data_IF_903527339292
#
_entry.id   IF_903527339292
#
_cell.length_a   1.000
_cell.length_b   1.000
_cell.length_c   1.000
_cell.angle_alpha   90.00
_cell.angle_beta   90.00
_cell.angle_gamma   90.00
#
_symmetry.space_group_name_H-M   'P 1'
#
loop_
_entity.id
_entity.type
_entity.pdbx_description
1 polymer ?
#
# COMPACT_ATOMS: atom_id res chain seq x y z
N UNK A 1 36.04 16.03 -6.64
CA UNK A 1 34.89 16.93 -6.50
C UNK A 1 34.10 16.11 -5.79
N UNK A 2 34.06 15.94 -4.63
CA UNK A 2 32.90 14.96 -3.98
C UNK A 2 31.46 15.40 -4.02
N UNK A 3 30.92 15.54 -5.27
CA UNK A 3 29.47 15.74 -5.44
C UNK A 3 28.69 15.34 -3.79
N UNK A 4 28.26 16.28 -3.38
CA UNK A 4 27.03 15.81 -1.82
C UNK A 4 26.04 15.43 -2.60
N UNK A 5 25.63 14.07 -2.08
CA UNK A 5 25.23 13.61 -2.09
C UNK A 5 23.38 14.48 -1.28
N UNK A 6 22.44 14.79 -2.32
CA UNK A 6 21.34 15.63 -1.87
C UNK A 6 20.52 14.53 -0.46
N UNK A 7 20.10 15.82 0.39
CA UNK A 7 19.40 14.54 1.57
C UNK A 7 18.39 13.51 1.04
N UNK A 8 18.66 12.47 1.05
CA UNK A 8 17.29 11.52 0.59
C UNK A 8 16.05 12.01 1.98
N UNK A 9 15.20 12.25 1.51
CA UNK A 9 13.67 13.15 2.06
C UNK A 9 13.56 12.02 3.36
N UNK A 10 13.95 10.69 3.31
CA UNK A 10 13.59 10.36 4.84
C UNK A 10 13.99 10.64 5.95
N UNK A 11 14.76 11.65 6.64
CA UNK A 11 14.30 11.95 7.79
C UNK A 11 13.03 13.42 8.25
N UNK A 12 12.98 14.12 7.29
CA UNK A 12 12.14 15.19 7.28
C UNK A 12 10.64 14.23 7.01
N UNK A 13 10.77 13.54 6.10
CA UNK A 13 9.34 12.87 5.60
C UNK A 13 8.95 11.92 6.90
N UNK A 14 9.58 11.08 7.25
CA UNK A 14 9.48 10.41 8.61
C UNK A 14 9.05 11.14 9.60
N UNK A 15 9.84 11.91 10.05
CA UNK A 15 9.04 13.25 11.02
C UNK A 15 8.17 13.43 10.67
N UNK A 16 7.66 13.71 9.92
CA UNK A 16 6.16 14.47 9.48
C UNK A 16 4.86 13.44 9.55
N UNK A 17 5.24 12.11 8.47
CA UNK A 17 4.31 10.68 8.76
C UNK A 17 4.43 10.53 10.57
N UNK A 18 4.90 10.66 11.60
CA UNK A 18 5.07 10.51 12.81
C UNK A 18 4.79 11.42 13.43
N UNK A 19 4.82 12.63 13.23
CA UNK A 19 3.34 13.67 13.82
C UNK A 19 2.45 13.61 13.63
N UNK A 20 2.16 13.34 11.95
CA UNK A 20 0.90 12.65 11.20
C UNK A 20 0.18 11.82 12.71
N UNK A 21 1.15 10.38 12.39
CA UNK A 21 0.26 9.40 12.91
C UNK A 21 -0.17 9.64 14.47
N UNK A 22 0.80 10.46 15.17
CA UNK A 22 0.60 10.69 16.91
C UNK A 22 -0.74 11.45 16.74
N UNK A 23 -0.85 12.56 16.17
CA UNK A 23 -1.98 13.32 15.87
C UNK A 23 -3.20 13.00 15.75
N UNK A 24 -3.40 11.78 14.70
CA UNK A 24 -4.10 10.85 14.15
C UNK A 24 -5.04 9.86 14.92
N UNK A 25 -3.97 9.31 15.92
CA UNK A 25 -4.20 8.58 17.28
C UNK A 25 -4.58 9.14 17.85
N UNK A 26 -4.53 10.41 18.66
CA UNK A 26 -5.32 11.05 19.72
C UNK A 26 -6.44 11.45 19.38
N UNK A 27 -7.00 11.66 18.11
CA UNK A 27 -8.12 11.81 17.66
C UNK A 27 -9.24 10.56 17.21
N UNK A 28 -8.95 9.62 17.17
CA UNK A 28 -9.54 8.46 17.33
C UNK A 28 -10.68 8.39 18.31
N UNK A 29 -11.81 7.87 17.98
CA UNK A 29 -12.79 7.20 18.89
C UNK A 29 -12.47 5.93 19.60
N UNK A 30 -12.72 6.05 20.81
CA UNK A 30 -12.50 4.47 21.30
C UNK A 30 -13.12 3.29 19.94
N UNK A 31 -14.67 3.37 19.60
CA UNK A 31 -15.26 2.70 19.14
C UNK A 31 -15.87 3.20 17.50
N UNK A 32 -15.78 2.08 16.55
CA UNK A 32 -15.86 2.19 15.16
C UNK A 32 -17.30 1.72 14.79
N UNK A 33 -18.11 2.01 14.14
CA UNK A 33 -19.28 1.28 13.56
C UNK A 33 -18.73 0.63 11.95
N UNK A 34 -18.83 -0.43 12.07
CA UNK A 34 -18.87 -1.37 11.63
C UNK A 34 -19.41 -1.43 9.52
N UNK A 35 -20.45 -1.05 9.85
CA UNK A 35 -21.11 -0.72 8.68
C UNK A 35 -20.27 0.47 7.85
N UNK A 36 -20.30 1.62 8.69
CA UNK A 36 -19.62 2.41 8.14
C UNK A 36 -18.18 1.99 7.16
N UNK A 37 -16.94 1.77 8.08
CA UNK A 37 -16.39 0.80 7.92
C UNK A 37 -15.99 -0.11 7.07
N UNK A 38 -17.02 -0.50 6.88
CA UNK A 38 -17.31 -1.78 5.52
C UNK A 38 -17.01 -0.83 4.45
N UNK A 39 -18.10 0.15 4.27
CA UNK A 39 -18.31 1.14 2.73
C UNK A 39 -17.23 1.90 2.84
N UNK A 40 -16.30 2.33 3.54
CA UNK A 40 -14.94 3.07 3.48
C UNK A 40 -13.81 2.14 2.85
N UNK A 41 -14.25 1.06 3.33
CA UNK A 41 -13.21 -0.52 2.76
C UNK A 41 -13.30 -0.32 1.32
N UNK A 42 -14.99 -0.64 0.97
CA UNK A 42 -14.97 -1.19 -0.11
C UNK A 42 -14.57 0.52 -1.26
N UNK A 43 -14.52 1.04 -1.06
CA UNK A 43 -14.45 2.60 -1.65
C UNK A 43 -12.69 2.72 -1.78
N UNK A 44 -11.94 2.74 -0.37
CA UNK A 44 -10.80 3.01 -0.57
C UNK A 44 -9.39 1.97 -0.70
N UNK A 45 -10.08 0.63 -0.14
CA UNK A 45 -9.37 -0.62 -0.20
C UNK A 45 -9.48 -1.51 -1.30
N UNK A 46 -10.36 -1.84 -1.12
CA UNK A 46 -11.24 -2.72 -1.97
C UNK A 46 -10.70 -2.97 -3.42
N UNK A 47 -10.11 -2.12 -4.12
CA UNK A 47 -9.45 -1.98 -5.55
C UNK A 47 -8.52 -2.97 -5.41
N UNK A 48 -7.44 -2.89 -4.04
CA UNK A 48 -5.98 -3.88 -3.70
C UNK A 48 -6.09 -5.02 -3.04
N UNK A 49 -7.06 -4.93 -2.50
CA UNK A 49 -6.85 -5.26 -0.98
C UNK A 49 -8.14 -6.35 -1.02
N UNK A 50 -8.59 -7.79 -0.26
CA UNK A 50 -9.47 -8.32 -0.31
C UNK A 50 -9.98 -8.84 1.09
N UNK A 51 -11.08 -8.43 1.31
CA UNK A 51 -11.76 -8.97 2.97
C UNK A 51 -12.80 -9.65 2.87
N UNK A 52 -12.90 -11.04 3.28
CA UNK A 52 -13.63 -12.28 3.11
C UNK A 52 -14.10 -12.08 0.86
N UNK A 53 -15.24 -11.56 0.98
CA UNK A 53 -15.89 -11.92 -0.39
C UNK A 53 -15.95 -10.38 -1.13
N UNK A 54 -15.63 -9.82 -0.78
CA UNK A 54 -15.28 -8.28 -1.18
C UNK A 54 -13.73 -7.62 -1.61
N UNK A 55 -13.57 -7.00 -2.86
CA UNK A 55 -12.36 -6.87 -3.10
C UNK A 55 -11.54 -7.69 -4.03
N UNK A 56 -10.59 -7.68 -4.20
CA UNK A 56 -9.15 -8.33 -4.98
C UNK A 56 -7.97 -8.21 -4.61
N UNK A 57 -7.14 -9.67 -5.08
CA UNK A 57 -5.97 -9.51 -3.90
C UNK A 57 -4.95 -9.21 -4.79
N UNK A 58 -4.16 -7.81 -4.67
CA UNK A 58 -3.56 -7.32 -5.64
C UNK A 58 -2.46 -7.04 -4.49
N UNK A 59 -2.79 -6.50 -3.14
CA UNK A 59 -1.98 -6.31 -1.61
C UNK A 59 -2.61 -7.79 -1.03
N UNK A 60 -2.28 -7.21 0.18
CA UNK A 60 -2.52 -8.66 1.65
C UNK A 60 -4.27 -8.56 1.53
N UNK A 61 -4.15 -9.95 1.85
CA UNK A 61 -5.38 -10.26 2.45
C UNK A 61 -5.80 -9.68 3.59
N UNK A 62 -7.03 -8.54 3.99
CA UNK A 62 -7.67 -7.94 4.93
C UNK A 62 -8.46 -9.02 5.26
N UNK A 63 -9.14 -10.23 5.42
CA UNK A 63 -10.22 -10.77 6.04
C UNK A 63 -10.19 -10.89 7.78
N UNK A 64 -9.10 -11.52 7.67
CA UNK A 64 -8.95 -11.42 9.56
C UNK A 64 -7.52 -10.34 10.20
N UNK A 65 -8.11 -9.16 10.16
CA UNK A 65 -7.62 -8.57 11.33
C UNK A 65 -7.35 -8.45 12.83
N UNK A 66 -8.62 -9.41 13.54
CA UNK A 66 -8.46 -9.41 14.87
C UNK A 66 -7.13 -8.97 15.75
N UNK A 67 -5.96 -9.60 15.29
CA UNK A 67 -4.92 -9.69 15.68
C UNK A 67 -4.09 -8.90 15.76
N UNK A 68 -4.51 -7.76 14.55
CA UNK A 68 -3.63 -6.75 14.78
C UNK A 68 -3.70 -5.27 15.75
N UNK A 69 -2.92 -4.64 16.66
CA UNK A 69 -3.69 -3.52 17.56
C UNK A 69 -4.89 -2.47 16.89
N UNK A 70 -5.35 -1.60 17.08
CA UNK A 70 -5.58 -0.25 16.40
C UNK A 70 -4.45 0.57 15.29
N UNK A 71 -3.66 0.65 16.51
CA UNK A 71 -2.45 1.66 16.37
C UNK A 71 -1.54 0.88 15.10
N UNK A 72 -1.33 -0.31 15.44
CA UNK A 72 -0.75 -1.32 14.24
C UNK A 72 -1.42 -0.79 12.58
N UNK A 73 -3.15 -1.04 12.71
CA UNK A 73 -3.66 -0.71 11.57
C UNK A 73 -3.59 0.90 10.99
N UNK A 74 -3.56 1.45 11.94
CA UNK A 74 -3.90 2.75 11.62
C UNK A 74 -2.38 3.37 10.98
N UNK A 75 -1.24 2.85 11.33
CA UNK A 75 -0.11 3.10 11.00
C UNK A 75 0.30 2.78 10.03
N UNK A 76 -0.19 1.30 9.27
CA UNK A 76 -0.04 0.79 8.40
C UNK A 76 -1.11 1.56 7.04
N UNK A 77 -1.77 2.35 7.29
CA UNK A 77 -2.81 2.86 6.50
C UNK A 77 -2.02 4.21 6.72
N UNK A 78 -1.98 4.72 7.47
CA UNK A 78 -1.40 6.64 6.86
C UNK A 78 -0.20 6.65 7.29
N UNK A 79 0.66 5.28 6.88
CA UNK A 79 2.37 5.24 6.52
C UNK A 79 2.36 3.65 5.75
N UNK A 80 2.23 3.89 4.52
CA UNK A 80 2.20 2.42 4.12
C UNK A 80 3.70 2.06 3.63
N UNK A 81 4.61 3.35 3.27
CA UNK A 81 5.91 3.03 3.07
C UNK A 81 7.20 2.95 4.44
N UNK A 82 6.55 2.84 5.49
CA UNK A 82 7.64 2.54 6.87
C UNK A 82 7.74 1.07 6.67
N UNK A 83 7.24 0.64 6.82
CA UNK A 83 7.13 -1.46 6.87
C UNK A 83 6.96 -1.80 5.51
N UNK A 84 7.55 -1.53 4.54
CA UNK A 84 6.92 -2.36 2.97
C UNK A 84 7.29 -4.21 3.24
N UNK A 85 6.41 -4.88 3.39
CA UNK A 85 6.78 -6.15 2.77
C UNK A 85 7.43 -6.16 1.44
N UNK A 86 8.39 -6.84 1.15
CA UNK A 86 9.09 -6.91 -0.23
C UNK A 86 8.38 -7.38 -1.94
N UNK A 87 7.52 -8.15 -0.71
CA UNK A 87 6.14 -9.09 -1.73
C UNK A 87 5.41 -7.92 -2.32
N UNK A 88 5.76 -6.62 -1.75
CA UNK A 88 4.38 -5.27 -2.00
C UNK A 88 4.92 -4.42 -2.99
N UNK A 89 6.55 -4.50 -2.85
CA UNK A 89 6.99 -3.06 -3.45
C UNK A 89 6.80 -2.98 -5.18
N UNK A 90 6.47 -1.89 -5.25
CA UNK A 90 6.53 -1.29 -6.69
C UNK A 90 7.54 -1.48 -7.17
N UNK A 91 7.49 -1.71 -8.77
CA UNK A 91 9.02 -1.84 -9.96
C UNK A 91 8.41 -1.50 -10.94
N UNK A 92 9.16 -0.80 -11.59
CA UNK A 92 9.18 0.15 -12.60
C UNK A 92 9.88 -0.69 -13.93
N UNK A 93 9.29 -0.61 -15.24
CA UNK A 93 9.56 -1.02 -16.49
C UNK A 93 9.52 -0.46 -17.26
N UNK A 94 10.76 -0.41 -18.48
CA UNK A 94 10.04 0.52 -19.75
C UNK A 94 10.48 -1.31 -20.67
N UNK A 95 9.29 -1.48 -21.51
CA UNK A 95 9.81 -2.31 -22.56
C UNK A 95 10.54 -1.48 -24.01
N UNK A 96 11.64 -2.34 -25.09
CA UNK A 96 12.26 -1.97 -25.77
C UNK A 96 10.81 -1.44 -26.65
N UNK A 97 9.79 -1.91 -26.80
CA UNK A 97 8.89 -1.07 -27.79
C UNK A 97 8.23 0.41 -26.94
N UNK A 98 8.75 1.25 -25.89
CA UNK A 98 8.40 1.65 -24.92
C UNK A 98 6.91 1.83 -24.13
N UNK A 99 6.40 0.64 -24.03
CA UNK A 99 5.67 0.26 -23.32
C UNK A 99 6.34 0.17 -21.34
N UNK A 100 5.60 1.34 -20.48
CA UNK A 100 5.94 1.62 -19.11
C UNK A 100 4.87 0.70 -18.25
N UNK A 101 5.32 0.07 -17.38
CA UNK A 101 4.52 -1.10 -16.67
C UNK A 101 5.38 -0.51 -15.44
N UNK A 102 4.44 -0.71 -14.44
CA UNK A 102 4.24 -0.52 -12.60
C UNK A 102 3.13 -1.09 -12.50
N UNK A 103 4.04 -1.72 -11.20
CA UNK A 103 3.17 -2.68 -10.45
C UNK A 103 4.39 -3.69 -9.47
N UNK A 104 3.37 -4.62 -8.77
CA UNK A 104 4.77 -5.42 -7.96
C UNK A 104 4.87 -7.04 -8.83
N UNK A 105 6.14 -7.40 -8.57
CA UNK A 105 6.65 -9.00 -9.33
C UNK A 105 5.70 -9.99 -8.55
N UNK A 106 4.89 -10.60 -9.20
CA UNK A 106 4.40 -11.97 -8.83
C UNK A 106 5.29 -13.11 -9.40
N UNK A 107 6.03 -13.37 -10.11
CA UNK A 107 7.04 -14.27 -10.44
C UNK A 107 8.13 -13.95 -11.33
N UNK A 108 8.95 -13.83 -11.12
CA UNK A 108 10.39 -13.77 -11.92
C UNK A 108 11.70 -15.05 -12.21
N UNK A 109 11.60 -15.12 -13.39
CA UNK A 109 12.41 -16.45 -13.50
C UNK A 109 13.80 -15.60 -14.41
N UNK A 110 14.95 -16.33 -14.85
CA UNK A 110 15.99 -15.83 -15.98
C UNK A 110 15.52 -15.56 -17.18
N UNK A 111 14.28 -15.88 -17.41
CA UNK A 111 13.89 -15.35 -18.81
C UNK A 111 12.48 -14.33 -19.04
N UNK A 112 12.02 -14.47 -17.53
CA UNK A 112 10.34 -13.38 -17.70
C UNK A 112 10.32 -12.97 -16.32
N UNK A 113 9.80 -11.88 -16.46
CA UNK A 113 8.93 -11.19 -15.25
C UNK A 113 7.95 -10.78 -15.09
N UNK A 114 7.15 -11.44 -14.23
CA UNK A 114 5.22 -10.81 -14.31
C UNK A 114 5.19 -9.91 -13.11
N UNK A 115 4.11 -8.41 -13.85
CA UNK A 115 3.64 -7.60 -13.16
C UNK A 115 2.55 -7.95 -12.62
N UNK A 116 1.85 -7.39 -11.44
CA UNK A 116 0.46 -7.21 -11.07
C UNK A 116 0.87 -5.73 -11.10
N UNK A 117 -0.17 -4.99 -11.90
CA UNK A 117 -0.30 -3.33 -11.66
C UNK A 117 -1.41 -3.45 -10.33
N UNK A 118 -1.21 -1.98 -10.02
CA UNK A 118 -2.80 -1.67 -9.18
C UNK A 118 -4.37 -1.79 -9.48
N UNK A 119 -4.27 -2.10 -10.74
CA UNK A 119 -5.14 -2.13 -11.44
C UNK A 119 -5.98 -3.51 -11.16
N UNK A 120 -4.94 -4.63 -10.60
CA UNK A 120 -5.40 -6.14 -10.71
C UNK A 120 -4.98 -6.64 -12.53
N UNK A 121 -4.27 -5.92 -13.36
CA UNK A 121 -3.55 -6.72 -14.42
C UNK A 121 -2.52 -6.87 -14.35
N UNK A 122 -2.33 -8.54 -15.06
CA UNK A 122 -1.28 -9.17 -14.83
C UNK A 122 -0.73 -8.93 -16.60
N UNK A 123 0.69 -8.78 -16.01
CA UNK A 123 1.79 -8.68 -17.41
C UNK A 123 2.94 -9.19 -17.16
N UNK A 124 3.07 -10.23 -18.19
CA UNK A 124 4.36 -11.37 -18.29
C UNK A 124 5.03 -10.22 -19.77
N UNK A 125 6.43 -10.35 -18.98
CA UNK A 125 7.75 -9.78 -20.04
C UNK A 125 8.66 -10.10 -19.84
N UNK A 126 8.97 -10.90 -21.24
CA UNK A 126 10.54 -11.42 -21.48
C UNK A 126 11.78 -10.14 -21.01
N UNK A 127 12.44 -10.72 -20.04
CA UNK A 127 13.91 -9.82 -19.60
C UNK A 127 14.66 -9.40 -21.06
N UNK A 128 14.31 -10.19 -22.28
CA UNK A 128 15.18 -9.79 -23.15
C UNK A 128 14.18 -8.57 -24.14
N UNK A 129 13.13 -8.25 -23.68
CA UNK A 129 12.80 -6.54 -24.18
C UNK A 129 12.25 -6.47 -22.87
N UNK A 130 13.29 -6.30 -21.71
CA UNK A 130 13.51 -5.00 -20.88
C UNK A 130 14.35 -3.84 -21.45
N UNK A 131 14.07 -2.47 -21.44
CA UNK A 131 14.77 -1.58 -21.55
C UNK A 131 15.47 -1.68 -20.25
N UNK A 132 14.55 -1.27 -19.08
CA UNK A 132 15.25 -1.21 -17.76
C UNK A 132 13.72 -1.46 -16.93
N UNK A 133 14.56 -2.28 -15.40
CA UNK A 133 13.60 -2.45 -14.74
C UNK A 133 14.41 -2.35 -13.37
N UNK A 134 13.49 -1.66 -12.50
CA UNK A 134 13.55 -1.38 -11.16
C UNK A 134 13.18 -1.48 -10.21
N UNK A 135 13.24 -1.56 -8.91
CA UNK A 135 12.68 -0.97 -7.80
C UNK A 135 12.02 0.35 -7.62
N UNK A 136 11.21 0.83 -7.82
CA UNK A 136 10.60 1.78 -6.99
C UNK A 136 11.31 2.40 -5.73
N UNK A 137 11.12 1.41 -4.66
CA UNK A 137 11.53 1.37 -3.21
C UNK A 137 10.69 1.35 -2.58
N UNK A 138 9.37 2.29 -3.34
CA UNK A 138 8.23 2.38 -2.28
C UNK A 138 7.23 0.98 -2.62
N UNK A 139 5.93 1.14 -1.08
CA UNK A 139 4.57 0.36 -1.34
C UNK A 139 3.70 0.23 -2.65
N UNK A 140 3.45 -0.08 -2.99
CA UNK A 140 2.15 -0.31 -4.48
C UNK A 140 1.14 0.33 -3.58
N UNK A 141 0.82 0.32 -2.19
CA UNK A 141 -0.04 1.65 -1.59
C UNK A 141 0.27 2.56 -1.59
N UNK A 142 -1.20 3.42 -2.02
CA UNK A 142 -0.68 4.78 -2.40
C UNK A 142 -0.69 5.56 -1.10
N UNK A 143 -0.06 6.77 -0.77
CA UNK A 143 0.47 7.44 0.14
C UNK A 143 -0.99 8.37 0.02
N UNK A 144 -1.36 9.28 1.32
CA UNK A 144 -2.27 10.56 1.27
C UNK A 144 -3.53 10.26 1.24
N UNK A 145 -4.01 8.14 2.23
CA UNK A 145 -4.56 8.05 2.21
C UNK A 145 -6.04 8.98 3.27
N UNK A 146 -4.83 9.55 4.08
CA UNK A 146 -5.63 10.28 5.68
C UNK A 146 -6.57 11.60 4.82
N UNK A 147 -6.47 11.98 3.07
CA UNK A 147 -7.40 13.22 2.78
C UNK A 147 -8.12 12.72 2.38
N UNK A 148 -8.66 11.37 2.32
CA UNK A 148 -10.10 10.64 1.51
C UNK A 148 -10.65 10.27 2.89
N UNK A 149 -10.31 10.53 4.34
CA UNK A 149 -11.20 10.08 5.65
C UNK A 149 -11.13 10.82 6.61
N UNK A 150 -11.87 10.59 7.45
CA UNK A 150 -11.60 11.78 9.09
C UNK A 150 -11.18 10.57 10.17
N UNK A 151 -10.43 11.12 11.31
CA UNK A 151 -10.01 9.93 12.45
C UNK A 151 -11.15 8.78 12.61
N UNK A 152 -12.53 9.73 12.66
CA UNK A 152 -13.72 8.73 13.02
C UNK A 152 -13.61 7.29 11.67
N UNK A 153 -13.88 8.05 10.77
CA UNK A 153 -14.59 7.43 9.37
C UNK A 153 -13.15 6.07 9.72
N UNK A 154 -11.68 6.47 9.75
CA UNK A 154 -9.74 6.04 10.09
C UNK A 154 -10.39 4.69 10.97
N UNK A 155 -11.18 4.99 11.86
CA UNK A 155 -11.80 3.90 12.91
C UNK A 155 -12.62 3.22 12.86
N UNK A 156 -13.64 3.53 12.04
CA UNK A 156 -14.70 2.73 11.47
C UNK A 156 -14.44 1.53 11.14
N UNK A 157 -13.37 1.97 9.76
CA UNK A 157 -12.81 1.14 8.72
C UNK A 157 -11.80 0.08 9.54
N UNK A 158 -10.99 0.86 10.53
CA UNK A 158 -10.08 -0.31 11.40
C UNK A 158 -11.41 -1.37 12.21
N UNK A 159 -11.95 -0.80 13.30
CA UNK A 159 -12.95 -1.41 13.72
C UNK A 159 -13.75 -2.64 12.37
N UNK A 160 -13.57 -1.96 11.50
CA UNK A 160 -14.38 -3.42 10.12
C UNK A 160 -13.67 -4.70 10.16
N UNK A 161 -11.86 -4.04 9.74
CA UNK A 161 -10.80 -5.04 9.85
C UNK A 161 -10.33 -5.84 10.59
N UNK A 162 -10.73 -5.32 12.24
CA UNK A 162 -10.70 -5.89 13.50
C UNK A 162 -11.84 -6.97 13.84
N UNK A 163 -12.75 -6.95 12.94
CA UNK A 163 -14.36 -7.86 13.02
C UNK A 163 -13.47 -9.87 13.05
N UNK A 164 -14.56 -10.25 13.53
CA UNK A 164 -14.69 -11.43 12.98
C UNK A 164 -15.33 -12.03 12.27
N UNK A 165 -15.06 -12.58 10.95
CA UNK A 165 -16.46 -13.31 9.74
C UNK A 165 -16.21 -14.40 10.48
#
# INVERSE_FOLDING_TARGET
VREKAAPLFGDEEYSNRKILLDEWLSKLPAKGNLTRGRQIFIEQCAQCHQSGNVGVEVGPNLTDMSHRSVEDLAFNILDPNMAINPSFVAYEAETKDGELLSGIVQSETPESVTFLSAQGMRREVARSNLRYFRSGGLSLMPEGLEELMTPSELRDLISFLQKHD
#
